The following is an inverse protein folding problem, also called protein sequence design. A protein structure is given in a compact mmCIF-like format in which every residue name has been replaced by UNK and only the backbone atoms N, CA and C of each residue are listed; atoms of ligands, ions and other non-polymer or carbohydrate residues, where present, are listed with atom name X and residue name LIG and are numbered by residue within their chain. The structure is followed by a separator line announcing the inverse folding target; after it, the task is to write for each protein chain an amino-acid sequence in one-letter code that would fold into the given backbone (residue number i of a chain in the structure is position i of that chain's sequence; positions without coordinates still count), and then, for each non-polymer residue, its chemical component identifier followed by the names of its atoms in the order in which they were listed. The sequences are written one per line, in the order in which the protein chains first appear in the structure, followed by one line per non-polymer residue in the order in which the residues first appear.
data_IF_145265158810
#
_entry.id   IF_145265158810
#
_cell.length_a   1.000
_cell.length_b   1.000
_cell.length_c   1.000
_cell.angle_alpha   90.00
_cell.angle_beta   90.00
_cell.angle_gamma   90.00
#
_symmetry.space_group_name_H-M   'P 1'
#
loop_
_entity.id
_entity.type
_entity.pdbx_description
1 polymer ?
#
# COMPACT_ATOMS: atom_id res chain seq x y z
N UNK A 1 -23.50 15.81 -8.39
CA UNK A 1 -22.39 14.58 -9.11
C UNK A 1 -21.07 15.63 -7.92
N UNK A 2 -20.90 14.36 -7.50
CA UNK A 2 -19.69 14.57 -6.76
C UNK A 2 -18.54 14.73 -7.95
N UNK A 3 -17.88 15.22 -7.45
CA UNK A 3 -16.80 15.79 -8.97
C UNK A 3 -15.43 13.95 -8.76
N UNK A 4 -15.83 13.38 -9.74
CA UNK A 4 -15.12 12.00 -9.48
C UNK A 4 -13.61 13.13 -8.96
N UNK A 5 -13.41 12.31 -7.84
CA UNK A 5 -11.70 12.79 -7.14
C UNK A 5 -11.35 12.21 -8.49
N UNK A 6 -10.70 13.88 -8.78
CA UNK A 6 -9.57 13.62 -9.70
C UNK A 6 -8.90 12.55 -8.80
N UNK A 7 -8.55 11.75 -9.38
CA UNK A 7 -7.78 10.45 -9.10
C UNK A 7 -6.92 11.08 -9.32
N UNK A 8 -6.49 11.86 -7.53
CA UNK A 8 -4.76 12.36 -7.43
C UNK A 8 -3.91 11.53 -8.32
N UNK A 9 -3.57 11.67 -8.92
CA UNK A 9 -2.89 10.73 -9.90
C UNK A 9 -2.62 9.31 -9.45
N UNK A 10 -3.69 8.63 -9.96
CA UNK A 10 -2.95 6.82 -9.47
C UNK A 10 -1.70 6.69 -10.32
N UNK A 11 -0.50 6.68 -9.61
CA UNK A 11 0.38 5.89 -10.58
C UNK A 11 0.23 4.49 -10.65
N UNK A 12 -0.28 4.31 -12.01
CA UNK A 12 -0.09 2.58 -12.68
C UNK A 12 1.34 2.32 -13.28
N UNK A 13 1.61 1.42 -12.89
CA UNK A 13 3.00 0.54 -13.45
C UNK A 13 3.12 -0.68 -13.49
N UNK A 14 3.54 -1.31 -14.86
CA UNK A 14 4.13 -2.42 -15.60
C UNK A 14 4.49 -2.86 -14.69
N UNK A 15 4.09 -4.47 -14.99
CA UNK A 15 5.12 -5.16 -14.24
C UNK A 15 6.99 -5.05 -15.32
N UNK A 16 6.90 -4.69 -16.45
CA UNK A 16 8.22 -4.10 -16.92
C UNK A 16 8.97 -2.91 -16.54
N UNK A 17 7.91 -1.88 -16.10
CA UNK A 17 8.69 -0.86 -15.02
C UNK A 17 8.97 -1.09 -13.87
N UNK A 18 8.49 -2.30 -13.13
CA UNK A 18 8.92 -2.77 -11.63
C UNK A 18 9.91 -3.41 -11.52
N UNK A 19 10.23 -4.34 -12.64
CA UNK A 19 11.86 -4.69 -13.31
C UNK A 19 12.88 -4.02 -13.70
N UNK A 20 12.33 -2.74 -14.25
CA UNK A 20 13.47 -2.20 -14.33
C UNK A 20 13.56 -1.20 -13.84
N UNK A 21 12.86 -0.80 -13.12
CA UNK A 21 12.86 0.63 -11.68
C UNK A 21 14.24 0.21 -11.23
N UNK A 22 14.57 1.90 -10.82
CA UNK A 22 14.29 2.99 -11.49
C UNK A 22 14.69 3.72 -13.03
N UNK A 23 14.96 2.61 -14.10
CA UNK A 23 15.92 3.24 -15.07
C UNK A 23 15.08 3.53 -16.11
N UNK A 24 13.63 3.62 -16.20
CA UNK A 24 12.77 3.96 -17.21
C UNK A 24 12.35 5.94 -16.83
N UNK A 25 12.12 6.75 -18.17
CA UNK A 25 12.08 7.85 -17.74
C UNK A 25 10.90 8.13 -17.02
N UNK A 26 9.73 7.84 -16.83
CA UNK A 26 8.57 7.78 -16.57
C UNK A 26 9.24 7.31 -14.76
N UNK A 27 9.45 6.58 -14.20
CA UNK A 27 10.22 6.11 -13.51
C UNK A 27 11.06 6.93 -12.42
N UNK A 28 12.66 7.09 -13.08
CA UNK A 28 13.02 8.42 -12.95
C UNK A 28 12.59 9.57 -12.67
N UNK A 29 11.61 10.30 -12.96
CA UNK A 29 11.22 11.39 -12.61
C UNK A 29 10.10 11.07 -11.03
N UNK A 30 9.16 10.25 -11.14
CA UNK A 30 8.77 9.58 -9.98
C UNK A 30 9.69 9.10 -8.55
N UNK A 31 10.96 8.77 -9.12
CA UNK A 31 11.84 8.27 -8.26
C UNK A 31 12.28 9.76 -7.45
N UNK A 32 12.19 10.84 -8.39
CA UNK A 32 13.39 12.01 -7.53
C UNK A 32 12.62 12.87 -6.97
N UNK A 33 10.86 12.41 -7.55
CA UNK A 33 10.60 14.01 -6.56
C UNK A 33 8.51 13.53 -6.99
N UNK A 34 7.90 13.74 -6.03
CA UNK A 34 6.57 13.19 -5.76
C UNK A 34 5.98 14.74 -6.41
N UNK A 35 5.23 14.45 -7.72
CA UNK A 35 4.55 15.42 -8.71
C UNK A 35 3.23 16.40 -8.04
N UNK A 36 2.31 15.75 -6.88
CA UNK A 36 1.50 16.66 -6.19
C UNK A 36 1.04 16.73 -4.57
N UNK A 37 1.01 17.42 -3.93
CA UNK A 37 0.26 17.67 -2.39
C UNK A 37 -0.73 16.65 -2.53
N UNK A 38 -1.28 15.32 -2.82
CA UNK A 38 -2.56 14.63 -2.85
C UNK A 38 -2.56 13.07 -2.28
N UNK A 39 -3.88 12.78 -1.83
CA UNK A 39 -3.99 11.10 -1.37
C UNK A 39 -2.84 10.60 -2.57
N UNK A 40 -2.33 9.53 -2.18
CA UNK A 40 -1.25 8.69 -3.12
C UNK A 40 -1.97 7.83 -3.61
N UNK A 41 -2.06 7.18 -4.78
CA UNK A 41 -2.50 5.91 -5.05
C UNK A 41 -1.60 5.27 -6.07
N UNK A 42 -1.27 4.02 -6.00
CA UNK A 42 0.01 3.29 -6.64
C UNK A 42 -1.01 2.17 -6.80
N UNK A 43 -1.33 1.47 -8.21
CA UNK A 43 -1.60 0.63 -8.57
C UNK A 43 -0.42 -0.37 -9.44
N UNK A 44 -0.07 -1.28 -8.85
CA UNK A 44 1.11 -2.70 -8.83
C UNK A 44 0.54 -3.76 -9.46
N UNK A 45 1.40 -4.55 -10.30
CA UNK A 45 1.32 -6.02 -10.49
C UNK A 45 1.40 -6.85 -9.41
N UNK A 46 1.05 -7.79 -9.10
CA UNK A 46 0.95 -8.87 -7.58
C UNK A 46 2.80 -9.17 -7.74
N UNK A 47 3.61 -8.49 -7.35
CA UNK A 47 4.84 -8.88 -8.03
C UNK A 47 5.56 -8.65 -6.53
N UNK A 48 6.57 -9.48 -6.08
CA UNK A 48 7.46 -8.92 -4.61
C UNK A 48 8.02 -7.75 -4.98
N UNK A 49 8.90 -7.36 -5.98
CA UNK A 49 9.08 -6.80 -6.20
C UNK A 49 8.28 -5.13 -6.42
N UNK A 50 7.38 -4.92 -6.32
CA UNK A 50 6.62 -3.65 -6.17
C UNK A 50 6.71 -3.16 -4.85
N UNK A 51 7.10 -4.18 -4.05
CA UNK A 51 7.03 -4.02 -2.38
C UNK A 51 7.63 -2.66 -2.22
N UNK A 52 9.33 -2.86 -2.63
CA UNK A 52 10.10 -1.55 -2.05
C UNK A 52 9.91 -0.77 -3.20
N UNK A 53 9.60 -0.35 -4.49
CA UNK A 53 9.19 0.59 -5.42
C UNK A 53 7.94 1.15 -4.54
N UNK A 54 6.75 0.37 -4.12
CA UNK A 54 6.07 1.50 -3.26
C UNK A 54 5.91 1.80 -2.14
N UNK A 55 6.74 1.31 -1.10
CA UNK A 55 7.91 1.92 -0.40
C UNK A 55 8.77 3.53 -0.59
N UNK A 56 9.46 3.34 -1.70
CA UNK A 56 10.45 4.12 -2.31
C UNK A 56 8.96 5.77 -2.22
N UNK A 57 8.16 5.28 -3.15
CA UNK A 57 7.00 6.10 -3.53
C UNK A 57 5.96 6.81 -1.79
N UNK A 58 5.98 5.72 -1.66
CA UNK A 58 5.19 6.30 -0.13
C UNK A 58 6.40 6.94 0.77
N UNK A 59 7.35 6.98 0.56
CA UNK A 59 8.54 8.40 1.17
C UNK A 59 8.50 9.31 0.52
N UNK A 60 8.65 9.32 -0.80
CA UNK A 60 8.53 10.60 -1.32
C UNK A 60 7.16 11.06 -1.58
N UNK A 61 6.14 10.53 -0.98
CA UNK A 61 4.86 11.15 -0.76
C UNK A 61 4.81 11.70 0.31
N UNK A 62 5.23 11.05 1.50
CA UNK A 62 5.29 11.19 2.93
C UNK A 62 6.21 13.02 3.18
N UNK A 63 7.38 12.96 2.13
CA UNK A 63 8.25 14.29 2.19
C UNK A 63 6.92 15.14 1.49
N UNK A 64 6.56 14.70 0.45
CA UNK A 64 5.59 16.08 0.08
C UNK A 64 4.14 16.65 0.90
N UNK A 65 3.99 15.95 1.79
CA UNK A 65 3.09 15.92 3.03
C UNK A 65 3.74 16.45 4.17
N UNK A 66 4.89 17.10 4.54
CA UNK A 66 5.80 17.66 5.43
C UNK A 66 5.60 16.36 6.61
N UNK A 67 5.10 15.36 6.22
CA UNK A 67 5.26 14.28 7.53
C UNK A 67 6.76 14.06 8.08
N UNK A 68 7.00 14.48 8.71
CA UNK A 68 8.75 14.42 9.60
C UNK A 68 8.93 13.67 10.79
N UNK A 69 7.67 13.69 11.40
CA UNK A 69 8.05 12.43 12.32
C UNK A 69 8.32 11.28 12.00
N UNK A 70 9.58 10.52 12.30
CA UNK A 70 10.11 9.44 11.88
C UNK A 70 9.51 8.01 12.62
N UNK A 71 8.98 8.49 13.32
CA UNK A 71 8.21 7.13 14.22
C UNK A 71 7.16 6.78 13.32
N UNK A 72 6.30 7.63 12.65
CA UNK A 72 4.98 7.91 12.08
C UNK A 72 5.46 6.94 10.96
N UNK A 73 6.93 7.70 10.28
CA UNK A 73 6.78 7.10 8.55
C UNK A 73 7.67 5.90 8.77
N UNK A 74 8.12 5.25 9.80
CA UNK A 74 8.44 3.71 10.01
C UNK A 74 7.02 2.76 10.19
N UNK A 75 6.51 3.44 10.60
CA UNK A 75 5.01 2.79 11.23
C UNK A 75 4.66 2.70 10.13
N UNK A 76 4.23 3.49 9.21
CA UNK A 76 3.59 4.05 7.71
C UNK A 76 4.14 2.55 6.86
N UNK A 77 5.35 3.20 6.32
CA UNK A 77 6.13 1.81 5.75
C UNK A 77 5.92 0.33 5.90
N UNK A 78 6.12 0.22 7.60
CA UNK A 78 6.54 -1.06 7.27
C UNK A 78 4.75 -1.67 7.79
N UNK A 79 3.68 -1.24 8.29
CA UNK A 79 2.12 -1.16 7.74
C UNK A 79 1.80 -1.72 6.09
N UNK A 80 2.25 -0.41 5.60
CA UNK A 80 2.36 -0.65 3.99
C UNK A 80 2.76 -2.23 3.57
N UNK A 81 4.21 -2.07 3.37
CA UNK A 81 4.56 -3.33 3.12
C UNK A 81 4.21 -4.78 3.87
N UNK A 82 3.36 -4.90 4.75
CA UNK A 82 3.28 -5.67 5.31
C UNK A 82 1.45 -6.08 4.70
N UNK A 83 1.05 -5.08 4.84
CA UNK A 83 -0.06 -5.04 3.89
C UNK A 83 -0.40 -5.58 2.33
N UNK A 84 0.60 -5.00 1.84
CA UNK A 84 1.11 -5.19 0.36
C UNK A 84 1.96 -7.19 0.14
N UNK A 85 2.35 -7.41 1.31
CA UNK A 85 3.14 -8.74 0.83
C UNK A 85 1.79 -9.53 0.78
N UNK A 86 1.24 -9.24 1.98
CA UNK A 86 -0.26 -10.19 2.43
C UNK A 86 -1.37 -10.24 0.95
N UNK A 87 -1.14 -8.86 0.35
CA UNK A 87 -2.30 -8.77 -1.08
C UNK A 87 -1.59 -9.79 -1.73
N UNK A 88 -0.04 -9.60 -2.06
CA UNK A 88 0.45 -10.19 -2.79
C UNK A 88 0.60 -11.90 -2.69
N UNK A 89 0.70 -12.26 -1.33
CA UNK A 89 0.84 -13.99 -1.31
C UNK A 89 -0.55 -14.48 -1.21
N UNK A 90 -1.69 -14.21 -0.56
CA UNK A 90 -2.50 -14.37 -0.79
C UNK A 90 -3.67 -13.90 -1.23
N UNK A 91 -4.08 -13.50 -2.55
CA UNK A 91 -4.59 -13.36 -3.33
C UNK A 91 -4.17 -13.39 -4.71
N UNK A 92 -5.14 -13.94 -5.63
CA UNK A 92 -4.79 -14.50 -6.84
C UNK A 92 -5.07 -12.95 -7.75
N UNK A 93 -5.30 -11.84 -7.32
CA UNK A 93 -5.18 -10.60 -8.14
C UNK A 93 -3.77 -10.08 -8.96
N UNK A 94 -4.46 -9.79 -9.77
CA UNK A 94 -3.17 -9.68 -11.18
C UNK A 94 -2.43 -8.03 -10.99
N UNK A 95 -3.09 -7.65 -10.10
CA UNK A 95 -2.83 -6.01 -9.66
C UNK A 95 -3.48 -5.55 -8.36
N UNK A 96 -2.58 -5.08 -6.93
CA UNK A 96 -3.28 -4.33 -5.94
C UNK A 96 -2.98 -3.06 -6.23
N UNK A 97 -3.40 -2.26 -5.26
CA UNK A 97 -3.53 -1.19 -5.12
C UNK A 97 -3.76 -0.47 -3.70
N UNK A 98 -2.58 -0.28 -3.36
CA UNK A 98 -2.08 0.90 -1.90
C UNK A 98 -2.04 2.07 -2.30
N UNK A 99 -3.09 2.81 -1.04
CA UNK A 99 -3.22 4.13 -1.02
C UNK A 99 -2.75 4.34 0.37
N UNK A 100 -2.38 5.81 0.48
CA UNK A 100 -2.26 6.72 1.57
C UNK A 100 -2.79 7.94 1.36
N UNK A 101 -3.51 8.35 2.60
CA UNK A 101 -4.35 9.45 2.99
C UNK A 101 -3.60 10.30 4.33
N UNK A 102 -3.25 11.53 4.19
CA UNK A 102 -3.70 12.08 5.48
C UNK A 102 -4.47 12.77 5.66
N UNK A 103 -4.91 12.74 6.81
CA UNK A 103 -6.08 13.44 7.41
C UNK A 103 -6.12 14.25 8.99
N UNK A 104 -5.80 15.37 8.95
CA UNK A 104 -5.33 15.91 10.39
C UNK A 104 -3.89 15.31 10.73
N UNK A 105 -4.14 14.55 12.15
CA UNK A 105 -3.06 14.26 12.89
C UNK A 105 -2.59 12.37 12.60
N UNK A 106 -3.86 11.96 11.43
CA UNK A 106 -3.90 10.55 11.27
C UNK A 106 -3.38 10.52 9.66
N UNK A 107 -2.60 9.46 9.79
CA UNK A 107 -2.11 8.90 8.64
C UNK A 107 -3.12 7.26 8.17
N UNK A 108 -3.68 7.18 7.08
CA UNK A 108 -4.33 6.16 6.44
C UNK A 108 -3.73 5.22 5.78
N UNK A 109 -3.28 4.18 5.91
CA UNK A 109 -2.53 2.98 4.77
C UNK A 109 -3.49 2.24 4.37
N UNK A 110 -3.96 2.18 3.27
CA UNK A 110 -4.64 1.26 2.19
C UNK A 110 -3.84 -0.18 1.45
N UNK A 111 -4.33 -0.96 1.16
CA UNK A 111 -3.95 -2.40 0.42
C UNK A 111 -5.53 -2.19 -0.21
N UNK A 112 -5.62 -3.12 -1.45
CA UNK A 112 -6.96 -3.30 -2.24
C UNK A 112 -6.59 -4.42 -3.03
N UNK A 113 -7.08 -5.37 -2.85
CA UNK A 113 -7.07 -6.47 -4.09
C UNK A 113 -8.24 -6.40 -4.74
N UNK A 114 -8.20 -7.07 -6.22
CA UNK A 114 -9.27 -7.09 -6.62
C UNK A 114 -10.29 -7.72 -6.89
N UNK A 115 -10.40 -8.85 -5.54
CA UNK A 115 -11.33 -9.70 -4.86
C UNK A 115 -11.52 -10.88 -6.19
N UNK A 116 -10.70 -11.56 -6.01
CA UNK A 116 -10.82 -13.10 -6.52
C UNK A 116 -11.73 -13.84 -6.18
N UNK A 117 -12.01 -15.14 -6.42
CA UNK A 117 -12.82 -15.97 -5.57
C UNK A 117 -11.85 -16.25 -4.40
N UNK A 118 -13.28 -15.99 -2.96
CA UNK A 118 -12.50 -16.47 -1.87
C UNK A 118 -11.46 -17.50 -1.74
N UNK A 119 -10.33 -16.92 -1.93
CA UNK A 119 -9.31 -17.59 -0.92
C UNK A 119 -9.43 -18.76 -0.11
N UNK A 120 -10.05 -20.02 -0.61
CA UNK A 120 -10.03 -20.99 0.14
C UNK A 120 -8.59 -20.82 1.37
N UNK A 121 -8.99 -20.77 2.40
CA UNK A 121 -7.35 -20.91 2.98
C UNK A 121 -6.95 -22.11 2.72
N UNK A 122 -5.62 -22.09 1.71
CA UNK A 122 -5.53 -23.39 1.91
C UNK A 122 -4.59 -23.94 2.82
N UNK A 123 -5.10 -25.16 3.27
CA UNK A 123 -4.39 -25.66 4.55
C UNK A 123 -3.11 -25.95 4.52
N UNK A 124 -2.48 -25.74 3.34
CA UNK A 124 -1.01 -26.42 3.04
C UNK A 124 -0.03 -25.44 3.01
N UNK A 125 -0.74 -23.89 3.37
CA UNK A 125 0.49 -22.94 4.30
C UNK A 125 0.35 -22.37 5.56
N UNK A 126 0.59 -23.65 6.58
CA UNK A 126 0.95 -23.84 7.88
C UNK A 126 1.94 -22.65 7.94
N UNK A 127 2.62 -22.80 7.31
CA UNK A 127 4.25 -22.57 7.48
C UNK A 127 3.85 -20.84 6.91
N UNK A 128 2.96 -20.70 6.30
CA UNK A 128 2.60 -19.13 5.59
C UNK A 128 1.54 -18.81 6.76
N UNK A 129 0.70 -19.39 7.46
CA UNK A 129 0.21 -18.62 8.10
C UNK A 129 0.76 -18.12 9.55
N UNK A 130 2.24 -19.27 10.33
CA UNK A 130 2.91 -18.45 11.06
C UNK A 130 3.60 -16.62 10.71
N UNK A 131 4.08 -16.50 9.11
CA UNK A 131 4.02 -15.28 8.88
C UNK A 131 2.89 -14.71 8.55
N UNK A 132 1.98 -14.79 8.33
CA UNK A 132 0.97 -14.01 8.49
C UNK A 132 0.49 -13.56 9.48
N UNK A 133 0.71 -14.11 10.38
CA UNK A 133 0.48 -13.97 12.02
C UNK A 133 1.78 -12.78 12.49
N UNK A 134 2.31 -13.37 11.92
CA UNK A 134 3.48 -11.89 12.57
C UNK A 134 3.46 -10.82 11.66
N UNK A 135 3.42 -10.84 10.20
CA UNK A 135 2.77 -9.40 9.39
C UNK A 135 1.87 -8.65 10.41
N UNK A 136 0.48 -9.51 10.34
CA UNK A 136 -0.07 -9.05 11.34
C UNK A 136 -0.25 -8.15 12.96
N UNK A 137 0.80 -9.12 13.37
CA UNK A 137 0.96 -8.69 15.18
C UNK A 137 1.90 -7.11 14.99
N UNK A 138 2.77 -7.71 13.67
CA UNK A 138 3.37 -6.31 13.57
C UNK A 138 2.29 -4.74 13.05
N UNK A 139 1.69 -5.19 12.36
CA UNK A 139 0.36 -3.98 11.76
C UNK A 139 0.09 -3.00 12.99
N UNK A 140 -0.82 -4.33 13.85
CA UNK A 140 -1.32 -4.39 15.10
C UNK A 140 -0.70 -3.36 15.82
N UNK A 141 0.70 -3.81 16.79
CA UNK A 141 1.75 -2.95 17.36
C UNK A 141 1.88 -1.67 16.96
N UNK A 142 1.67 -1.49 15.60
CA UNK A 142 2.45 -0.02 15.12
C UNK A 142 1.38 0.78 14.68
N UNK A 143 -0.15 0.38 14.10
CA UNK A 143 -1.33 0.85 14.00
C UNK A 143 -2.14 1.23 15.00
N UNK A 144 -3.02 2.34 15.07
CA UNK A 144 -3.64 2.46 16.30
C UNK A 144 -5.26 1.99 16.07
N UNK A 145 -5.75 1.50 14.76
CA UNK A 145 -6.60 1.02 14.21
C UNK A 145 -6.12 0.11 13.37
N UNK A 146 -6.96 -1.14 12.62
CA UNK A 146 -7.01 -1.79 11.37
C UNK A 146 -8.29 -2.32 11.40
N UNK A 147 -8.26 -2.84 9.51
CA UNK A 147 -9.20 -3.68 9.42
C UNK A 147 -9.73 -3.85 8.51
N UNK A 148 -10.49 -4.77 7.65
CA UNK A 148 -10.88 -5.05 6.55
C UNK A 148 -11.86 -4.42 6.15
N UNK A 149 -12.65 -4.21 4.84
CA UNK A 149 -13.33 -3.77 3.76
C UNK A 149 -13.91 -4.39 2.96
N UNK A 150 -14.81 -4.59 2.42
CA UNK A 150 -15.54 -5.59 1.20
C UNK A 150 -15.82 -4.33 0.25
N UNK A 151 -15.54 -4.14 -1.06
CA UNK A 151 -15.59 -3.28 -1.76
C UNK A 151 -16.84 -3.85 -3.03
N UNK A 152 -17.61 -2.51 -3.55
CA UNK A 152 -18.43 -2.68 -4.20
C UNK A 152 -18.55 -3.78 -5.58
N UNK A 153 -17.30 -4.10 -5.87
CA UNK A 153 -16.92 -4.74 -6.91
C UNK A 153 -16.26 -6.21 -6.28
N UNK A 154 -16.36 -6.29 -5.32
CA UNK A 154 -15.77 -7.42 -5.01
C UNK A 154 -14.37 -7.38 -4.36
N UNK A 155 -14.00 -6.68 -4.58
CA UNK A 155 -12.59 -6.41 -3.94
C UNK A 155 -12.67 -6.35 -2.59
N UNK A 156 -11.19 -6.50 -1.97
CA UNK A 156 -10.77 -6.80 -0.25
C UNK A 156 -10.00 -5.33 -0.16
N UNK A 157 -10.47 -4.34 0.97
CA UNK A 157 -9.40 -3.24 1.10
C UNK A 157 -9.21 -3.58 2.69
N UNK A 158 -7.61 -3.79 3.23
CA UNK A 158 -6.98 -3.44 4.22
C UNK A 158 -6.26 -2.40 4.39
N UNK A 159 -6.89 -1.51 5.47
CA UNK A 159 -6.64 -0.54 5.69
C UNK A 159 -6.22 -0.61 7.47
N UNK A 160 -5.56 0.70 7.59
CA UNK A 160 -4.74 0.87 9.22
C UNK A 160 -4.60 2.17 9.23
N UNK A 161 -5.00 2.61 10.58
CA UNK A 161 -4.67 4.50 10.94
C UNK A 161 -3.47 4.42 11.73
N UNK A 162 -2.51 5.43 11.44
CA UNK A 162 -1.52 5.56 12.81
C UNK A 162 -1.71 6.66 12.87
N UNK A 163 -1.25 7.33 13.85
CA UNK A 163 -0.82 8.50 14.92
C UNK A 163 0.43 9.22 13.98
N UNK A 164 0.11 10.91 13.82
CA UNK A 164 1.18 11.38 13.40
C UNK A 164 1.94 12.35 14.42
N UNK A 165 1.11 12.13 15.67
CA UNK A 165 1.47 12.76 16.58
C UNK A 165 1.76 11.65 17.87
N UNK A 166 3.22 11.56 18.19
CA UNK A 166 3.50 10.94 18.96
C UNK A 166 2.68 10.68 20.43
#
# INVERSE_FOLDING_TARGET
MLPTARSGAQIALSPQEIELWPKTASARALADDWPTRQPASFRVPTLERAVPVCRHLARLWMDSEDITDESARCAALLVFSELMTNAIIHTDSVSITGRLRKDGDWLFVEVQDEGGKPSVPHPHRVGSANEYGRGLVVVAQSAQALGTRLETDGGRTFWARISLTG
#
